data_IF_498725147835
#
_entry.id   IF_498725147835
#
_cell.length_a   1.000
_cell.length_b   1.000
_cell.length_c   1.000
_cell.angle_alpha   90.00
_cell.angle_beta   90.00
_cell.angle_gamma   90.00
#
_symmetry.space_group_name_H-M   'P 1'
#
loop_
_entity.id
_entity.type
_entity.pdbx_description
1 polymer ?
#
# COMPACT_ATOMS: atom_id res chain seq x y z
N UNK A 1 -6.70 -2.32 23.98
CA UNK A 1 -6.08 -3.56 23.78
C UNK A 1 -6.18 -4.64 23.15
N UNK A 2 -7.36 -5.01 22.39
CA UNK A 2 -7.49 -6.28 21.89
C UNK A 2 -7.24 -5.37 20.38
N UNK A 3 -7.25 -4.55 19.57
CA UNK A 3 -7.44 -4.09 18.75
C UNK A 3 -5.52 -3.82 18.20
N UNK A 4 -5.15 -3.01 19.15
CA UNK A 4 -3.48 -3.42 19.17
C UNK A 4 -2.64 -4.13 19.21
N UNK A 5 -3.23 -5.39 19.92
CA UNK A 5 -2.48 -6.90 19.48
C UNK A 5 -2.64 -7.15 18.24
N UNK A 6 -3.92 -6.90 17.51
CA UNK A 6 -4.49 -7.23 16.03
C UNK A 6 -3.24 -6.52 15.15
N UNK A 7 -3.43 -5.39 14.86
CA UNK A 7 -2.60 -4.31 14.47
C UNK A 7 -0.82 -5.22 14.43
N UNK A 8 -0.46 -5.30 15.96
CA UNK A 8 0.91 -5.80 15.98
C UNK A 8 1.00 -7.24 15.08
N UNK A 9 -0.23 -8.06 15.29
CA UNK A 9 -0.14 -9.48 14.67
C UNK A 9 0.37 -9.41 13.40
N UNK A 10 -0.83 -8.02 12.66
CA UNK A 10 -0.97 -7.88 11.30
C UNK A 10 0.33 -7.42 10.88
N UNK A 11 0.81 -6.72 11.60
CA UNK A 11 2.10 -6.00 11.42
C UNK A 11 3.25 -6.99 11.64
N UNK A 12 3.05 -7.85 12.16
CA UNK A 12 4.62 -8.97 12.29
C UNK A 12 4.18 -9.92 11.07
N UNK A 13 2.96 -10.16 10.84
CA UNK A 13 2.78 -10.64 9.71
C UNK A 13 3.01 -10.41 8.31
N UNK A 14 2.70 -9.19 7.96
CA UNK A 14 3.47 -8.59 6.62
C UNK A 14 4.52 -8.52 6.65
N UNK A 15 5.60 -8.21 7.71
CA UNK A 15 6.82 -8.19 7.87
C UNK A 15 7.64 -9.24 7.35
N UNK A 16 7.32 -10.37 8.02
CA UNK A 16 7.54 -11.97 7.49
C UNK A 16 7.07 -11.86 6.37
N UNK A 17 6.46 -11.31 5.30
CA UNK A 17 6.01 -12.05 3.60
C UNK A 17 7.25 -10.71 3.02
N UNK A 18 7.43 -9.97 3.66
CA UNK A 18 8.05 -8.63 2.49
C UNK A 18 9.21 -8.27 3.14
N UNK A 19 10.14 -9.42 4.24
CA UNK A 19 11.44 -9.14 4.86
C UNK A 19 12.25 -9.13 3.43
N UNK A 20 12.07 -10.27 2.50
CA UNK A 20 13.09 -10.08 1.05
C UNK A 20 12.88 -10.01 0.07
N UNK A 21 11.71 -8.84 0.09
CA UNK A 21 11.15 -8.16 -1.62
C UNK A 21 12.63 -7.17 -1.23
N UNK A 22 12.55 -6.56 -2.52
CA UNK A 22 13.52 -5.39 -3.00
C UNK A 22 12.83 -4.74 -3.88
N UNK A 23 12.25 -4.61 -4.78
CA UNK A 23 11.11 -3.79 -5.56
C UNK A 23 10.82 -2.89 -5.33
N UNK A 24 10.70 -2.16 -3.97
CA UNK A 24 10.70 -0.83 -3.13
C UNK A 24 9.00 -0.99 -3.45
N UNK A 25 8.62 -2.13 -3.42
CA UNK A 25 7.47 -2.29 -2.53
C UNK A 25 7.47 -3.12 -1.24
N UNK A 26 8.90 -3.16 -0.29
CA UNK A 26 9.37 -3.51 0.80
C UNK A 26 8.34 -3.25 2.43
N UNK A 27 8.82 -4.00 3.21
CA UNK A 27 8.56 -3.57 4.74
C UNK A 27 8.85 -2.30 4.58
N UNK A 28 9.49 -1.48 4.32
CA UNK A 28 10.03 0.06 5.19
C UNK A 28 9.08 0.65 4.00
N UNK A 29 8.60 0.44 3.21
CA UNK A 29 7.60 1.89 2.10
C UNK A 29 6.32 1.06 2.98
N UNK A 30 5.70 -0.13 3.18
CA UNK A 30 4.53 0.05 3.98
C UNK A 30 4.95 0.22 5.24
N UNK A 31 5.43 0.25 5.94
CA UNK A 31 5.46 0.66 7.06
C UNK A 31 5.46 2.22 7.18
N UNK A 32 6.65 2.60 6.39
CA UNK A 32 6.13 4.75 6.96
C UNK A 32 4.76 4.87 5.65
N UNK A 33 4.37 4.20 4.92
CA UNK A 33 2.22 4.23 5.09
C UNK A 33 1.77 4.09 5.40
N UNK A 34 2.01 3.00 6.41
CA UNK A 34 1.30 2.42 7.27
C UNK A 34 1.24 4.08 9.04
N UNK A 35 2.56 4.24 8.77
CA UNK A 35 2.63 5.44 10.07
C UNK A 35 1.80 6.98 9.45
N UNK A 36 2.02 7.27 8.36
CA UNK A 36 1.49 8.04 7.58
C UNK A 36 -0.02 8.59 7.64
N UNK A 37 -0.35 7.20 6.74
CA UNK A 37 -2.13 6.43 6.45
C UNK A 37 -2.88 7.05 8.57
N UNK A 38 -2.18 6.35 9.53
CA UNK A 38 -2.56 6.48 11.14
C UNK A 38 -2.86 7.46 10.94
N UNK A 39 -1.45 8.88 10.83
CA UNK A 39 -1.69 10.09 10.86
C UNK A 39 -2.74 10.73 10.09
N UNK A 40 -2.48 10.81 8.87
CA UNK A 40 -3.95 11.19 7.76
C UNK A 40 -5.22 11.08 8.73
N UNK A 41 -5.53 9.67 8.76
CA UNK A 41 -6.44 9.04 9.27
C UNK A 41 -7.17 9.87 10.65
N UNK A 42 -6.26 10.33 11.55
CA UNK A 42 -6.61 10.91 12.64
C UNK A 42 -6.92 12.56 12.14
N UNK A 43 -6.32 12.97 11.44
CA UNK A 43 -6.76 14.58 11.11
C UNK A 43 -8.32 14.37 10.86
N UNK A 44 -8.43 13.45 9.40
CA UNK A 44 -9.37 13.38 9.22
C UNK A 44 -10.77 12.57 10.47
N UNK A 45 -10.54 12.42 11.10
CA UNK A 45 -11.30 11.45 11.95
C UNK A 45 -11.97 10.46 11.66
N UNK A 46 -10.79 9.39 10.38
CA UNK A 46 -11.16 8.03 10.36
C UNK A 46 -11.32 6.90 11.40
N UNK A 47 -11.72 5.82 10.99
CA UNK A 47 -11.69 4.54 11.81
C UNK A 47 -9.87 4.22 11.74
N UNK A 48 -9.27 5.12 12.64
CA UNK A 48 -7.93 4.03 12.68
C UNK A 48 -7.32 2.87 12.73
N UNK A 49 -8.27 1.89 13.01
CA UNK A 49 -7.97 0.53 13.07
C UNK A 49 -8.07 0.42 12.02
N UNK A 50 -9.21 0.54 10.79
CA UNK A 50 -9.65 0.30 9.58
C UNK A 50 -8.16 0.82 8.38
N UNK A 51 -7.82 2.15 8.93
CA UNK A 51 -6.97 2.52 8.00
C UNK A 51 -5.65 2.07 7.97
N UNK A 52 -4.86 1.66 9.80
CA UNK A 52 -3.95 0.83 9.24
C UNK A 52 -3.74 -0.41 9.11
N UNK A 53 -5.03 -0.99 9.06
CA UNK A 53 -4.93 -2.52 8.71
C UNK A 53 -4.77 -2.30 7.35
N UNK A 54 -6.01 -1.92 6.76
CA UNK A 54 -5.64 -1.52 4.87
C UNK A 54 -4.26 -1.48 4.70
N UNK A 55 -3.78 -0.42 5.35
CA UNK A 55 -2.22 0.16 4.43
C UNK A 55 -1.76 -0.81 5.62
N UNK A 56 -1.13 -1.66 6.44
CA UNK A 56 -0.40 -2.48 6.37
C UNK A 56 -0.49 -3.98 5.47
N UNK A 57 -1.89 -3.93 4.65
CA UNK A 57 -2.03 -5.47 3.67
C UNK A 57 -2.19 -4.91 2.17
N UNK A 58 -2.43 -3.27 1.98
CA UNK A 58 -2.79 -2.89 0.72
C UNK A 58 -1.76 -3.43 -0.68
N UNK A 59 -0.53 -3.38 -0.31
CA UNK A 59 0.35 -3.90 -1.42
C UNK A 59 0.47 -5.71 -1.57
N UNK A 60 0.52 -6.43 -0.29
CA UNK A 60 0.26 -8.06 -0.63
C UNK A 60 -0.72 -8.53 -1.67
N UNK A 61 -1.48 -8.03 -2.37
CA UNK A 61 -2.49 -8.03 -3.51
C UNK A 61 -2.12 -7.56 -4.93
N UNK A 62 -1.13 -6.89 -5.18
CA UNK A 62 -0.27 -5.89 -5.93
C UNK A 62 -0.15 -7.03 -7.08
N UNK A 63 0.28 -6.54 -8.22
CA UNK A 63 0.32 -7.35 -9.41
C UNK A 63 1.81 -7.16 -10.07
N UNK A 64 2.56 -6.50 -8.95
CA UNK A 64 4.06 -5.80 -9.22
C UNK A 64 4.53 -6.69 -8.22
N UNK A 65 4.08 -7.07 -6.83
CA UNK A 65 4.72 -8.50 -6.38
C UNK A 65 4.74 -9.24 -6.85
N UNK A 66 5.81 -10.83 -7.25
CA UNK A 66 6.12 -11.64 -7.62
C UNK A 66 5.44 -12.80 -7.53
N UNK A 67 4.60 -14.02 -8.06
CA UNK A 67 3.72 -14.47 -7.73
C UNK A 67 3.92 -15.97 -7.00
N UNK A 68 5.67 -15.99 -6.40
CA UNK A 68 5.59 -16.50 -4.72
C UNK A 68 5.64 -15.56 -3.57
N UNK A 69 5.05 -14.34 -3.77
CA UNK A 69 5.10 -13.40 -2.44
C UNK A 69 3.26 -13.09 -2.39
N UNK A 70 3.14 -12.90 -3.78
CA UNK A 70 1.85 -11.45 -3.71
C UNK A 70 0.43 -13.03 -3.48
N UNK A 71 -0.18 -12.24 -2.64
CA UNK A 71 -1.78 -13.39 -2.11
C UNK A 71 -2.65 -12.64 -2.74
N UNK A 72 -3.63 -13.79 -3.03
CA UNK A 72 -5.42 -13.40 -3.12
C UNK A 72 -5.66 -12.57 -1.89
N UNK A 73 -6.79 -11.82 -2.41
CA UNK A 73 -8.05 -11.24 -1.98
C UNK A 73 -8.47 -12.08 -0.71
N UNK A 74 -8.87 -13.76 -1.00
CA UNK A 74 -9.54 -14.35 -0.11
C UNK A 74 -8.06 -14.78 0.74
N UNK A 75 -7.04 -15.14 0.22
CA UNK A 75 -5.75 -15.61 1.79
C UNK A 75 -5.46 -14.30 2.55
N UNK A 76 -5.88 -13.22 2.09
CA UNK A 76 -5.80 -11.76 3.08
C UNK A 76 -7.24 -11.82 4.15
N UNK A 77 -8.23 -11.64 3.61
CA UNK A 77 -9.52 -11.96 4.64
C UNK A 77 -9.43 -13.13 5.56
N UNK A 78 -9.37 -14.04 4.84
CA UNK A 78 -9.20 -15.50 5.86
C UNK A 78 -8.24 -15.29 6.77
N UNK A 79 -6.92 -14.71 7.12
CA UNK A 79 -6.10 -14.53 8.04
C UNK A 79 -6.47 -13.21 8.57
N UNK A 80 -6.65 -12.16 8.22
CA UNK A 80 -7.77 -11.25 9.21
C UNK A 80 -8.53 -11.61 9.86
N UNK A 81 -9.76 -12.79 9.51
CA UNK A 81 -10.59 -13.31 10.43
C UNK A 81 -9.73 -14.28 11.44
N UNK A 82 -8.92 -14.67 10.53
CA UNK A 82 -7.92 -15.88 12.04
C UNK A 82 -7.22 -14.89 13.03
N UNK A 83 -6.73 -14.00 12.86
CA UNK A 83 -6.22 -13.17 13.90
C UNK A 83 -7.59 -12.38 14.61
N UNK A 84 -8.71 -12.50 14.18
CA UNK A 84 -9.80 -12.41 15.18
C UNK A 84 -10.66 -10.88 14.63
N UNK A 85 -10.29 -10.32 13.83
CA UNK A 85 -10.70 -9.34 13.31
C UNK A 85 -12.18 -9.56 12.40
N UNK A 86 -13.08 -8.67 13.19
CA UNK A 86 -14.11 -8.63 12.88
C UNK A 86 -15.00 -8.94 11.25
N UNK A 87 -15.64 -9.67 10.78
CA UNK A 87 -16.22 -9.78 9.52
C UNK A 87 -16.63 -8.48 8.78
N UNK A 88 -16.96 -7.65 9.14
CA UNK A 88 -17.53 -5.94 9.12
C UNK A 88 -16.37 -5.46 8.51
N UNK A 89 -15.17 -5.25 9.36
CA UNK A 89 -14.15 -4.62 9.17
C UNK A 89 -13.16 -5.47 8.21
N UNK A 90 -12.60 -6.92 8.92
CA UNK A 90 -12.20 -6.81 6.95
C UNK A 90 -12.96 -6.97 5.99
N UNK A 91 -13.97 -7.17 5.70
CA UNK A 91 -15.03 -6.93 4.30
C UNK A 91 -14.26 -5.17 3.99
N UNK A 92 -14.42 -4.42 5.24
CA UNK A 92 -14.25 -2.74 4.81
C UNK A 92 -12.68 -2.88 4.36
N UNK A 93 -11.66 -3.32 4.98
CA UNK A 93 -10.17 -3.69 4.75
C UNK A 93 -10.18 -4.24 3.15
N UNK A 94 -10.93 -4.77 3.10
CA UNK A 94 -10.73 -6.20 1.84
C UNK A 94 -11.11 -4.63 0.43
N UNK A 95 -13.08 -3.98 0.54
CA UNK A 95 -13.07 -3.16 -0.34
C UNK A 95 -12.06 -1.96 -0.75
N UNK A 96 -11.45 -1.48 0.66
CA UNK A 96 -10.82 -0.61 0.22
C UNK A 96 -9.53 -1.14 -0.38
N UNK A 97 -8.61 -2.31 -0.15
CA UNK A 97 -7.28 -2.94 -0.96
C UNK A 97 -7.86 -3.09 -2.56
N UNK A 98 -8.87 -3.49 -2.45
CA UNK A 98 -8.93 -4.06 -3.87
C UNK A 98 -9.45 -2.98 -4.95
N UNK A 99 -10.15 -1.91 -3.87
CA UNK A 99 -9.83 -0.55 -5.09
C UNK A 99 -9.05 0.39 -5.25
N UNK A 100 -7.92 0.40 -4.22
CA UNK A 100 -6.76 0.41 -4.49
C UNK A 100 -5.79 0.08 -5.37
N UNK A 101 -5.81 -0.84 -6.08
CA UNK A 101 -5.00 -2.05 -6.93
C UNK A 101 -5.47 -1.66 -7.82
N UNK A 102 -4.39 -1.58 -8.67
CA UNK A 102 -4.56 -1.08 -10.40
C UNK A 102 -4.97 -0.95 -11.31
N UNK A 103 -5.24 -2.22 -11.53
CA UNK A 103 -6.23 -3.54 -12.16
C UNK A 103 -7.78 -2.60 -12.12
N UNK A 104 -8.03 -2.30 -10.90
CA UNK A 104 -9.40 -1.96 -11.16
C UNK A 104 -9.91 -0.79 -11.13
N UNK A 105 -8.47 0.50 -10.97
CA UNK A 105 -9.09 1.91 -10.80
C UNK A 105 -9.91 2.38 -12.36
N UNK A 106 -9.64 1.92 -13.21
CA UNK A 106 -10.22 2.16 -14.48
C UNK A 106 -11.90 1.21 -14.61
N UNK A 107 -12.20 0.51 -13.89
CA UNK A 107 -13.22 -0.32 -14.22
C UNK A 107 -14.57 0.16 -12.75
N UNK A 108 -13.85 0.14 -11.33
CA UNK A 108 -14.26 0.47 -9.96
C UNK A 108 -14.02 2.20 -9.83
N UNK A 109 -13.78 2.99 -10.60
CA UNK A 109 -13.36 4.53 -10.57
C UNK A 109 -15.26 5.05 -9.94
N UNK A 110 -16.18 4.16 -10.13
CA UNK A 110 -17.55 5.18 -9.74
C UNK A 110 -17.99 5.00 -8.44
N UNK A 111 -17.23 4.26 -7.60
CA UNK A 111 -17.68 4.56 -6.50
C UNK A 111 -16.76 5.02 -6.02
N UNK A 112 -16.89 6.26 -4.57
CA UNK A 112 -15.65 6.55 -4.15
C UNK A 112 -15.56 5.67 -3.05
N UNK A 113 -14.01 6.13 -2.50
CA UNK A 113 -13.19 5.59 -1.97
C UNK A 113 -13.96 6.07 -0.30
N UNK A 114 -14.00 5.28 0.89
CA UNK A 114 -14.29 5.85 1.51
C UNK A 114 -13.00 6.92 2.87
N UNK A 115 -13.41 7.48 3.75
CA UNK A 115 -12.65 8.22 4.16
C UNK A 115 -11.47 7.55 4.61
N UNK A 116 -11.25 6.53 5.07
CA UNK A 116 -10.43 5.67 5.42
C UNK A 116 -9.17 5.22 4.15
N UNK A 117 -10.08 4.82 3.23
CA UNK A 117 -9.44 4.27 2.01
C UNK A 117 -8.55 6.02 1.19
N UNK A 118 -9.44 6.71 1.24
CA UNK A 118 -8.44 7.95 0.63
C UNK A 118 -7.29 8.15 1.63
N UNK A 119 -7.42 7.93 3.46
CA UNK A 119 -6.32 8.20 4.00
C UNK A 119 -5.31 7.51 3.45
N UNK A 120 -5.31 6.34 3.17
CA UNK A 120 -4.50 5.27 3.04
C UNK A 120 -4.16 5.33 1.43
N UNK A 121 -4.89 6.13 0.35
CA UNK A 121 -4.33 6.56 -1.18
C UNK A 121 -3.46 7.63 -0.71
N UNK A 122 -3.70 8.71 0.27
CA UNK A 122 -2.83 10.15 0.33
C UNK A 122 -1.58 9.47 0.87
N UNK A 123 -1.63 8.35 2.07
CA UNK A 123 -0.61 8.23 2.59
C UNK A 123 0.60 7.44 1.10
N UNK A 124 0.12 6.39 0.72
CA UNK A 124 1.13 5.88 -0.63
C UNK A 124 1.75 7.00 -1.47
N UNK A 125 0.49 7.49 -2.06
CA UNK A 125 1.23 8.63 -3.09
C UNK A 125 2.12 9.39 -2.32
N UNK A 126 2.16 9.83 -0.69
CA UNK A 126 2.82 11.08 -0.19
C UNK A 126 4.50 10.14 -0.20
N UNK A 127 4.25 8.42 0.00
CA UNK A 127 5.78 8.09 -0.26
C UNK A 127 5.98 8.11 -1.24
N UNK A 128 5.33 8.34 -2.59
CA UNK A 128 6.16 8.51 -4.30
C UNK A 128 6.68 9.97 -4.13
N UNK A 129 6.86 10.73 -3.14
CA UNK A 129 7.10 12.04 -4.03
C UNK A 129 7.99 12.84 -2.84
N UNK A 130 8.57 14.05 -2.80
CA UNK A 130 9.54 14.53 -1.70
C UNK A 130 10.78 13.93 -2.17
N UNK A 131 11.44 14.22 -1.00
CA UNK A 131 12.47 13.33 -0.99
C UNK A 131 12.96 11.79 -1.05
N UNK A 132 11.94 10.85 -0.55
CA UNK A 132 11.66 10.15 -0.37
C UNK A 132 11.37 9.07 -1.79
N UNK A 133 10.28 9.95 -2.39
CA UNK A 133 10.10 9.98 -3.94
C UNK A 133 11.25 9.41 -4.65
N UNK A 134 11.81 11.18 -4.69
CA UNK A 134 13.24 10.94 -5.52
C UNK A 134 14.13 10.08 -5.10
N UNK A 135 14.65 9.43 -4.16
CA UNK A 135 15.68 8.27 -3.65
C UNK A 135 14.73 6.76 -4.15
N UNK A 136 13.61 6.70 -3.95
CA UNK A 136 12.67 5.74 -4.64
C UNK A 136 12.31 5.36 -6.54
N UNK A 137 12.28 6.81 -6.77
CA UNK A 137 12.48 6.91 -8.48
C UNK A 137 14.08 6.21 -9.06
N UNK A 138 14.68 6.79 -8.56
CA UNK A 138 16.31 6.51 -8.28
C UNK A 138 16.69 4.79 -8.19
N UNK A 139 16.15 4.50 -7.05
CA UNK A 139 16.49 2.66 -6.64
C UNK A 139 15.77 1.70 -7.45
N UNK A 140 14.49 2.40 -7.88
CA UNK A 140 13.73 1.81 -9.15
C UNK A 140 14.29 1.27 -10.51
N UNK A 141 14.49 2.89 -10.99
CA UNK A 141 15.54 2.76 -11.98
C UNK A 141 16.76 1.86 -12.13
N UNK A 142 17.68 2.10 -11.05
CA UNK A 142 18.63 1.25 -10.99
C UNK A 142 18.57 -0.55 -11.04
N UNK A 143 17.44 -0.25 -10.32
CA UNK A 143 17.01 -2.15 -10.09
C UNK A 143 16.41 -2.37 -11.66
N UNK A 144 15.83 -1.65 -12.19
CA UNK A 144 15.00 -1.92 -14.38
C UNK A 144 16.64 -1.87 -14.84
N UNK A 145 17.40 -1.80 -14.65
CA UNK A 145 18.38 -0.62 -15.84
C UNK A 145 18.44 0.24 -16.68
N UNK A 146 17.45 1.08 -16.11
CA UNK A 146 16.84 2.30 -16.27
C UNK A 146 18.14 3.75 -16.08
N UNK A 147 18.06 4.50 -17.19
CA UNK A 147 19.09 5.34 -17.25
C UNK A 147 18.81 6.67 -16.01
N UNK A 148 19.62 7.51 -15.81
CA UNK A 148 19.19 8.72 -15.14
C UNK A 148 18.49 9.64 -15.49
N UNK A 149 18.77 9.84 -16.84
CA UNK A 149 18.23 10.61 -18.16
C UNK A 149 18.08 10.14 -19.30
N UNK A 150 18.00 11.00 -20.68
CA UNK A 150 17.66 10.75 -22.07
C UNK A 150 17.06 9.70 -22.67
N UNK A 151 15.79 9.00 -21.81
CA UNK A 151 15.30 7.94 -22.09
C UNK A 151 13.69 8.42 -21.68
N UNK A 152 12.62 7.88 -22.19
CA UNK A 152 11.38 7.96 -21.75
C UNK A 152 11.08 7.07 -20.37
N UNK A 153 11.96 5.89 -20.18
CA UNK A 153 12.20 5.34 -18.79
C UNK A 153 12.84 5.34 -17.92
N UNK A 154 13.53 7.15 -17.89
CA UNK A 154 14.35 6.79 -17.45
C UNK A 154 14.29 7.80 -15.84
N UNK A 155 14.51 7.83 -15.20
CA UNK A 155 14.53 8.24 -13.61
C UNK A 155 14.04 9.52 -13.95
N UNK A 156 14.51 10.54 -14.57
CA UNK A 156 13.90 12.00 -15.11
C UNK A 156 12.95 12.09 -15.52
N UNK A 157 12.63 11.44 -16.43
CA UNK A 157 11.23 11.51 -17.46
C UNK A 157 9.91 10.94 -16.51
N UNK A 158 10.45 10.64 -15.61
CA UNK A 158 9.35 9.30 -14.41
C UNK A 158 8.78 10.99 -13.64
N UNK A 159 9.59 11.64 -13.54
CA UNK A 159 9.20 12.66 -12.74
C UNK A 159 7.92 13.67 -13.12
N UNK A 160 8.16 13.57 -14.25
CA UNK A 160 7.19 14.43 -15.52
C UNK A 160 6.37 13.23 -15.73
N UNK A 161 6.27 12.61 -16.34
CA UNK A 161 5.48 11.52 -16.97
C UNK A 161 4.08 11.07 -15.61
N UNK A 162 4.75 10.98 -14.35
CA UNK A 162 3.91 10.39 -13.15
C UNK A 162 3.06 11.54 -12.58
N UNK A 163 3.44 12.25 -12.67
CA UNK A 163 2.82 13.98 -12.00
C UNK A 163 1.56 14.38 -12.73
N UNK A 164 1.00 13.85 -13.81
CA UNK A 164 -0.22 13.70 -14.86
C UNK A 164 -1.04 12.78 -15.42
N UNK A 165 -0.79 11.77 -14.31
CA UNK A 165 -1.51 11.05 -14.54
C UNK A 165 -2.70 10.47 -13.42
#
# INVERSE_FOLDING_TARGET
>A
MKELKQAEQIRTWVQSILTDESSGHDWHHVSRVADLAAYIGEKEKADLFIVETAALVHDLIDVKLPDTVRLSVSEVYGQLVFFGVGKENADRVIHIITRMSFRDRGKLAKEPLSIEGKAVQDADRLDAIGAVGIARAFMFAGANGHGLYGDEQSAYAHFFISCCG
#
